data_IF_263228178266
#
_entry.id   IF_263228178266
#
_cell.length_a   1.000
_cell.length_b   1.000
_cell.length_c   1.000
_cell.angle_alpha   90.00
_cell.angle_beta   90.00
_cell.angle_gamma   90.00
#
_symmetry.space_group_name_H-M   'P 1'
#
loop_
_entity.id
_entity.type
_entity.pdbx_description
1 polymer ?
#
# COMPACT_ATOMS: atom_id res chain seq x y z
N UNK A 1 28.36 -26.49 54.92
CA UNK A 1 27.63 -26.89 53.68
C UNK A 1 28.85 -27.12 52.45
N UNK A 2 28.08 -28.79 52.09
CA UNK A 2 29.34 -29.00 50.99
C UNK A 2 29.44 -28.26 50.08
N UNK A 3 30.81 -28.09 49.17
CA UNK A 3 30.44 -27.60 47.70
C UNK A 3 29.92 -28.14 46.65
N UNK A 4 29.41 -29.42 46.83
CA UNK A 4 28.28 -30.25 46.16
C UNK A 4 27.03 -29.92 46.29
N UNK A 5 26.66 -29.20 47.40
CA UNK A 5 25.16 -28.89 47.93
C UNK A 5 25.17 -27.60 46.67
N UNK A 6 26.09 -26.86 47.55
CA UNK A 6 26.08 -25.52 46.93
C UNK A 6 25.79 -25.21 45.27
N UNK A 7 26.74 -26.34 44.40
CA UNK A 7 27.05 -26.63 42.90
C UNK A 7 25.43 -26.49 42.44
N UNK A 8 24.91 -28.02 43.07
CA UNK A 8 22.95 -28.51 42.97
C UNK A 8 22.62 -27.51 43.00
N UNK A 9 22.48 -26.33 44.28
CA UNK A 9 21.35 -25.41 44.28
C UNK A 9 21.57 -24.47 43.55
N UNK A 10 22.34 -24.17 42.89
CA UNK A 10 22.30 -23.19 41.90
C UNK A 10 21.84 -23.49 40.65
N UNK A 11 22.63 -25.15 39.83
CA UNK A 11 21.97 -25.26 38.97
C UNK A 11 20.48 -25.59 39.09
N UNK A 12 20.07 -25.62 40.20
CA UNK A 12 18.17 -25.72 40.34
C UNK A 12 17.70 -24.69 40.27
N UNK A 13 18.41 -23.51 40.41
CA UNK A 13 17.84 -22.19 40.78
C UNK A 13 18.06 -21.73 39.24
N UNK A 14 19.00 -21.90 38.56
CA UNK A 14 19.11 -21.31 36.79
C UNK A 14 18.11 -22.59 35.96
N UNK A 15 17.35 -23.53 36.23
CA UNK A 15 17.09 -24.27 35.55
C UNK A 15 15.21 -23.57 35.93
N UNK A 16 15.62 -23.21 37.07
CA UNK A 16 14.03 -22.79 37.64
C UNK A 16 13.86 -21.18 36.93
N UNK A 17 14.58 -20.86 37.25
CA UNK A 17 14.95 -19.32 36.29
C UNK A 17 14.77 -19.20 34.69
N UNK A 18 14.63 -20.17 34.33
CA UNK A 18 14.43 -21.01 32.86
C UNK A 18 13.48 -20.99 32.35
N UNK A 19 12.84 -22.03 33.37
CA UNK A 19 11.38 -22.11 33.31
C UNK A 19 10.62 -21.07 33.66
N UNK A 20 10.80 -20.57 34.36
CA UNK A 20 9.84 -19.38 35.10
C UNK A 20 9.88 -18.01 33.51
N UNK A 21 11.07 -18.18 32.73
CA UNK A 21 11.21 -17.36 31.75
C UNK A 21 10.17 -17.86 30.83
N UNK A 22 10.82 -19.09 30.34
CA UNK A 22 9.46 -20.16 29.41
C UNK A 22 8.20 -19.69 29.57
N UNK A 23 7.37 -20.20 30.63
CA UNK A 23 6.36 -19.54 31.26
C UNK A 23 5.55 -18.15 30.87
N UNK A 24 6.71 -17.53 31.49
CA UNK A 24 6.06 -16.19 31.27
C UNK A 24 6.21 -15.53 29.48
N UNK A 25 6.91 -15.71 28.71
CA UNK A 25 6.94 -16.01 27.47
C UNK A 25 5.62 -16.25 26.41
N UNK A 26 4.65 -17.03 27.01
CA UNK A 26 3.99 -18.10 26.88
C UNK A 26 2.83 -17.35 27.18
N UNK A 27 3.00 -17.12 28.44
CA UNK A 27 0.98 -16.64 28.76
C UNK A 27 0.88 -15.06 29.05
N UNK A 28 2.48 -14.10 28.70
CA UNK A 28 2.14 -12.74 28.01
C UNK A 28 1.71 -12.22 26.68
N UNK A 29 0.60 -11.86 26.04
CA UNK A 29 0.05 -11.19 24.79
C UNK A 29 0.85 -10.21 24.50
N UNK A 30 1.81 -10.19 23.80
CA UNK A 30 2.34 -8.72 23.00
C UNK A 30 2.85 -8.57 21.88
N UNK A 31 2.97 -7.34 21.11
CA UNK A 31 3.79 -7.62 20.03
C UNK A 31 5.40 -7.86 19.65
N UNK A 32 5.38 -9.10 18.89
CA UNK A 32 6.84 -9.33 18.60
C UNK A 32 7.69 -8.66 17.47
N UNK A 33 6.97 -8.15 16.99
CA UNK A 33 7.18 -6.89 15.45
C UNK A 33 6.27 -5.63 15.09
N UNK A 34 6.92 -4.90 14.56
CA UNK A 34 6.54 -3.87 14.17
C UNK A 34 7.22 -3.52 12.87
N UNK A 35 6.60 -3.34 11.44
CA UNK A 35 7.13 -2.93 10.21
C UNK A 35 6.21 -2.36 9.40
N UNK A 36 7.27 -1.10 8.61
CA UNK A 36 8.65 -0.67 8.98
C UNK A 36 8.67 -0.47 10.63
N UNK A 37 9.50 -0.73 11.29
CA UNK A 37 9.42 -0.96 12.39
C UNK A 37 10.83 0.57 13.11
N UNK A 38 10.66 1.55 14.44
CA UNK A 38 11.11 2.30 14.40
C UNK A 38 10.86 3.34 14.87
N UNK A 39 11.25 4.61 15.55
CA UNK A 39 11.11 5.66 15.90
C UNK A 39 10.52 6.46 14.34
N UNK A 40 11.03 5.92 12.68
CA UNK A 40 10.47 6.84 11.50
C UNK A 40 9.98 5.91 10.90
N UNK A 41 9.13 6.39 10.03
CA UNK A 41 9.04 5.67 8.99
C UNK A 41 8.83 6.90 7.65
N UNK A 42 9.08 5.72 6.85
CA UNK A 42 9.00 6.75 5.15
C UNK A 42 7.35 7.35 4.75
N UNK A 43 7.48 8.49 4.44
CA UNK A 43 6.57 8.91 3.90
C UNK A 43 5.45 7.73 2.88
N UNK A 44 6.17 7.10 1.91
CA UNK A 44 5.82 6.66 0.86
C UNK A 44 4.99 5.53 1.68
N UNK A 45 5.61 4.63 2.79
CA UNK A 45 4.90 3.70 3.23
C UNK A 45 3.26 3.42 3.72
N UNK A 46 2.67 2.80 2.46
CA UNK A 46 1.22 2.49 2.69
C UNK A 46 0.64 1.92 3.68
N UNK A 47 1.75 0.79 4.75
CA UNK A 47 1.04 -0.17 5.59
C UNK A 47 2.33 -0.17 6.71
N UNK A 48 1.36 -0.43 7.71
CA UNK A 48 1.98 -0.82 8.82
C UNK A 48 1.91 -2.37 9.31
N UNK A 49 2.76 -3.25 9.42
CA UNK A 49 2.87 -4.63 10.09
C UNK A 49 3.07 -4.88 11.27
N UNK A 50 2.08 -5.31 12.15
CA UNK A 50 2.11 -5.55 13.70
C UNK A 50 1.85 -6.92 13.65
N UNK A 51 3.10 -7.72 14.56
CA UNK A 51 2.96 -9.18 14.49
C UNK A 51 2.79 -9.40 16.07
N UNK A 52 2.05 -10.15 16.71
CA UNK A 52 1.97 -10.73 18.14
C UNK A 52 2.58 -12.12 18.16
N UNK A 53 2.69 -12.45 19.34
CA UNK A 53 3.04 -13.57 20.06
C UNK A 53 1.90 -14.69 20.12
N UNK A 54 1.18 -14.46 19.78
CA UNK A 54 -0.31 -15.27 19.70
C UNK A 54 -1.16 -14.68 18.68
N UNK A 55 -1.99 -15.56 18.15
CA UNK A 55 -3.03 -15.43 16.96
C UNK A 55 -4.22 -14.56 17.68
N UNK A 56 -4.52 -13.51 16.60
CA UNK A 56 -5.58 -12.36 17.07
C UNK A 56 -7.25 -12.50 16.75
N UNK A 57 -7.92 -11.91 17.36
CA UNK A 57 -9.34 -12.10 16.96
C UNK A 57 -9.19 -10.86 16.22
N UNK A 58 -10.28 -11.19 14.95
CA UNK A 58 -10.82 -9.88 14.14
C UNK A 58 -11.36 -8.96 14.83
N UNK A 59 -11.17 -8.13 15.62
CA UNK A 59 -12.06 -7.30 16.49
C UNK A 59 -11.49 -5.89 17.22
N UNK A 60 -10.02 -5.74 16.66
CA UNK A 60 -9.08 -4.68 17.85
C UNK A 60 -9.29 -3.35 17.61
N UNK A 61 -9.62 -2.47 18.46
CA UNK A 61 -9.81 -0.98 18.11
C UNK A 61 -8.49 -0.74 18.36
N UNK A 62 -8.47 -0.01 17.37
CA UNK A 62 -7.47 0.58 17.10
C UNK A 62 -8.10 2.46 16.74
N UNK A 63 -7.03 3.34 17.34
CA UNK A 63 -6.98 4.89 17.29
C UNK A 63 -5.59 5.49 16.92
N UNK A 64 -5.85 6.18 15.63
CA UNK A 64 -4.53 7.30 15.30
C UNK A 64 -4.60 8.74 15.19
N UNK A 65 -3.21 9.76 15.69
CA UNK A 65 -3.28 10.92 15.11
C UNK A 65 -4.21 11.16 13.42
N UNK A 66 -4.67 11.82 13.52
CA UNK A 66 -5.75 12.36 12.51
C UNK A 66 -5.95 11.23 11.35
N UNK A 67 -6.70 10.14 12.16
CA UNK A 67 -7.09 8.92 11.35
C UNK A 67 -6.10 8.70 10.11
N UNK A 68 -5.21 8.65 10.57
CA UNK A 68 -3.95 8.10 9.32
C UNK A 68 -4.44 6.44 9.64
N UNK A 69 -5.00 5.57 10.19
CA UNK A 69 -5.28 4.40 9.56
C UNK A 69 -6.53 4.18 9.02
N UNK A 70 -6.57 3.97 7.82
CA UNK A 70 -7.64 3.78 6.84
C UNK A 70 -8.44 2.22 6.61
N UNK A 71 -7.22 1.50 6.82
CA UNK A 71 -8.28 -0.02 6.79
C UNK A 71 -7.02 -0.78 7.60
N UNK A 72 -7.72 -2.13 8.13
CA UNK A 72 -7.37 -3.08 8.99
C UNK A 72 -7.70 -4.55 9.02
N UNK A 73 -6.01 -5.05 8.16
CA UNK A 73 -6.40 -6.52 7.75
C UNK A 73 -6.15 -7.42 8.63
N UNK A 74 -6.42 -8.62 8.73
CA UNK A 74 -6.23 -9.28 10.03
C UNK A 74 -5.71 -10.62 9.48
N UNK A 75 -4.30 -11.17 9.58
CA UNK A 75 -3.59 -12.58 9.27
C UNK A 75 -3.28 -13.27 10.69
N UNK A 76 -4.08 -14.23 11.65
CA UNK A 76 -3.74 -15.26 12.20
C UNK A 76 -3.37 -14.54 13.45
N UNK A 77 -1.79 -13.68 13.26
CA UNK A 77 -0.84 -13.77 14.86
C UNK A 77 -0.39 -12.39 14.07
N UNK A 78 -0.95 -11.76 12.72
CA UNK A 78 -0.28 -10.16 12.50
C UNK A 78 -1.79 -9.54 12.19
N UNK A 79 -1.39 -8.01 12.35
CA UNK A 79 -2.26 -7.26 11.64
C UNK A 79 -1.85 -5.90 10.53
N UNK A 80 -2.52 -6.40 9.44
CA UNK A 80 -2.03 -4.80 8.40
C UNK A 80 -2.68 -3.69 8.67
N UNK A 81 -1.94 -2.78 9.22
CA UNK A 81 -2.88 -1.51 9.04
C UNK A 81 -2.20 -0.91 7.70
N UNK A 82 -3.49 -0.57 7.00
CA UNK A 82 -3.48 0.35 5.56
C UNK A 82 -2.87 1.99 6.07
N UNK A 83 -1.97 2.71 5.87
CA UNK A 83 -2.09 4.03 6.67
C UNK A 83 -2.34 4.57 5.25
N UNK A 84 -2.97 6.26 5.39
CA UNK A 84 -3.59 6.92 4.58
C UNK A 84 -2.28 7.99 4.10
N UNK A 85 -2.25 8.90 3.79
CA UNK A 85 -0.71 10.31 3.51
C UNK A 85 -0.50 10.47 4.23
N UNK A 86 1.25 10.17 4.38
CA UNK A 86 1.78 10.62 5.83
C UNK A 86 2.55 12.42 4.98
N UNK A 87 2.42 13.38 5.97
CA UNK A 87 3.15 14.16 6.04
C UNK A 87 4.55 14.17 6.54
N UNK A 88 5.25 15.15 5.59
CA UNK A 88 6.73 14.88 6.22
C UNK A 88 7.09 15.61 7.42
N UNK A 89 7.94 15.00 8.35
CA UNK A 89 8.42 15.52 9.62
C UNK A 89 7.32 15.77 10.76
N UNK A 90 6.44 15.10 10.53
CA UNK A 90 4.66 15.06 11.36
C UNK A 90 5.22 13.58 12.16
N UNK A 91 4.89 13.86 13.57
CA UNK A 91 5.12 12.85 14.49
C UNK A 91 3.20 12.31 14.40
N UNK A 92 3.41 10.69 14.45
CA UNK A 92 1.95 9.75 14.49
C UNK A 92 1.98 9.19 15.51
N UNK A 93 0.91 9.05 16.50
CA UNK A 93 0.86 8.10 17.28
C UNK A 93 -0.51 7.28 17.06
N UNK A 94 0.01 5.73 16.88
CA UNK A 94 -1.07 4.07 16.86
C UNK A 94 -1.57 4.23 18.32
N UNK A 95 -2.75 3.98 18.60
CA UNK A 95 -3.12 3.84 19.85
C UNK A 95 -3.55 2.11 19.47
N UNK A 96 -3.31 1.02 20.27
CA UNK A 96 -4.15 -0.26 19.75
C UNK A 96 -4.83 0.20 21.48
N UNK A 97 -5.72 -0.15 21.53
CA UNK A 97 -6.51 0.11 22.47
C UNK A 97 -7.62 -1.19 23.07
N UNK A 98 -7.79 -2.07 22.41
CA UNK A 98 -8.08 -3.45 22.53
C UNK A 98 -7.71 -4.46 21.51
N UNK A 99 -6.39 -4.88 21.18
CA UNK A 99 -6.49 -6.53 21.06
C UNK A 99 -6.18 -7.50 21.94
N UNK A 100 -7.22 -8.33 21.28
CA UNK A 100 -7.55 -9.75 21.82
C UNK A 100 -6.98 -10.55 21.09
N UNK A 101 -6.24 -11.56 21.48
CA UNK A 101 -6.27 -12.81 21.40
C UNK A 101 -7.36 -13.93 21.52
N UNK A 102 -7.00 -14.87 20.72
CA UNK A 102 -8.05 -15.83 20.56
C UNK A 102 -8.16 -16.50 21.95
N UNK A 103 -7.03 -16.23 22.35
CA UNK A 103 -7.47 -16.99 23.94
C UNK A 103 -7.76 -16.07 24.90
N UNK A 104 -8.09 -14.89 24.45
CA UNK A 104 -8.74 -14.09 25.12
C UNK A 104 -8.11 -13.14 26.16
N UNK A 105 -6.97 -12.72 25.67
CA UNK A 105 -6.16 -11.96 26.55
C UNK A 105 -6.05 -10.51 25.58
N UNK A 106 -5.67 -9.92 26.85
CA UNK A 106 -5.76 -8.37 26.04
C UNK A 106 -4.73 -7.69 25.87
N UNK A 107 -4.34 -6.86 24.53
CA UNK A 107 -3.12 -5.91 24.97
C UNK A 107 -3.52 -4.64 24.29
N UNK A 108 -3.23 -3.66 25.37
CA UNK A 108 -3.20 -1.91 25.37
C UNK A 108 -1.77 -1.37 24.80
N UNK A 109 -1.58 -1.01 23.97
CA UNK A 109 -0.08 -0.21 23.33
C UNK A 109 -0.60 1.03 22.53
N UNK A 110 0.64 1.83 22.69
CA UNK A 110 0.79 2.92 21.73
C UNK A 110 2.16 2.84 21.25
N UNK A 111 2.30 2.79 19.77
CA UNK A 111 3.13 2.71 18.79
C UNK A 111 3.44 4.78 18.29
N UNK A 112 4.42 5.25 18.17
CA UNK A 112 4.77 6.43 17.74
C UNK A 112 6.06 6.42 17.16
N UNK A 113 5.42 7.14 16.08
CA UNK A 113 6.70 7.36 14.73
C UNK A 113 6.74 8.66 14.22
N UNK A 114 7.97 9.06 13.30
CA UNK A 114 8.41 10.04 12.93
C UNK A 114 8.08 10.36 11.38
N UNK A 115 7.26 10.48 10.18
CA UNK A 115 6.83 10.20 8.91
C UNK A 115 8.30 11.25 8.47
N UNK A 116 8.97 10.59 7.63
CA UNK A 116 10.32 11.03 7.15
C UNK A 116 10.82 10.36 5.44
N UNK A 117 10.80 11.79 4.88
CA UNK A 117 11.26 11.51 3.34
C UNK A 117 12.89 10.50 3.39
N UNK A 118 12.41 9.09 3.20
CA UNK A 118 13.82 8.11 3.51
C UNK A 118 13.93 7.52 2.15
N UNK A 119 15.15 8.07 1.32
CA UNK A 119 15.98 7.81 -0.02
C UNK A 119 15.18 5.71 -0.04
N UNK A 120 15.05 5.15 -1.12
CA UNK A 120 14.90 3.77 -1.23
C UNK A 120 15.93 3.08 -0.88
N UNK A 121 16.97 3.61 -1.74
CA UNK A 121 18.52 2.79 -1.08
C UNK A 121 18.69 2.68 0.56
N UNK A 122 18.36 3.65 0.93
CA UNK A 122 18.49 3.87 2.80
C UNK A 122 17.65 3.07 3.43
N UNK A 123 16.57 2.48 2.98
CA UNK A 123 15.49 1.81 3.87
C UNK A 123 16.10 0.32 3.81
N UNK A 124 15.95 -0.52 4.89
CA UNK A 124 16.18 -2.20 4.89
C UNK A 124 15.84 -2.90 3.83
N UNK A 125 16.06 -3.79 3.37
CA UNK A 125 15.56 -5.36 2.41
C UNK A 125 14.59 -4.95 2.52
N UNK A 126 13.72 -5.31 3.74
CA UNK A 126 12.70 -5.68 3.98
C UNK A 126 11.34 -4.85 3.78
N UNK A 127 12.18 -3.60 4.43
CA UNK A 127 10.90 -2.39 3.77
C UNK A 127 11.13 -1.91 2.47
N UNK A 128 12.50 -2.25 1.77
CA UNK A 128 12.26 -2.03 0.19
C UNK A 128 11.42 -2.62 -0.46
N UNK A 129 11.05 -4.34 -0.21
CA UNK A 129 9.97 -5.46 -0.28
C UNK A 129 8.95 -5.12 -0.11
N UNK A 130 8.26 -4.22 0.62
CA UNK A 130 7.31 -3.99 1.37
C UNK A 130 6.68 -2.87 0.07
N UNK A 131 7.61 -1.55 0.31
CA UNK A 131 7.37 -0.74 -0.96
C UNK A 131 7.20 -1.31 -1.86
N UNK A 132 7.93 -1.99 -2.54
CA UNK A 132 8.09 -2.99 -4.15
C UNK A 132 6.36 -3.37 -4.07
N UNK A 133 6.63 -4.33 -3.02
CA UNK A 133 5.20 -4.97 -3.44
C UNK A 133 3.91 -4.39 -3.16
N UNK A 134 3.73 -3.55 -2.67
CA UNK A 134 2.58 -2.52 -2.45
C UNK A 134 2.64 -1.53 -3.32
N UNK A 135 3.64 -0.94 -4.03
CA UNK A 135 3.76 0.07 -5.48
C UNK A 135 2.49 -0.03 -5.88
N UNK A 136 2.19 -1.68 -6.49
CA UNK A 136 0.90 -1.65 -7.21
C UNK A 136 -0.18 -1.61 -6.48
N UNK A 137 -0.05 -1.82 -5.34
CA UNK A 137 -1.32 -1.63 -4.04
C UNK A 137 -1.99 -0.11 -4.01
N UNK A 138 -1.87 0.52 -4.31
CA UNK A 138 -2.41 1.85 -4.59
C UNK A 138 -4.18 2.06 -4.34
N UNK A 139 -4.00 2.61 -3.53
CA UNK A 139 -5.56 2.27 -3.63
C UNK A 139 -6.39 3.94 -3.96
N UNK A 140 -5.57 4.41 -3.88
CA UNK A 140 -5.92 6.00 -4.68
C UNK A 140 -6.11 6.12 -5.85
N UNK A 141 -5.94 5.00 -6.79
CA UNK A 141 -5.87 4.86 -8.12
C UNK A 141 -6.41 3.81 -8.69
N UNK A 142 -7.18 3.34 -8.49
CA UNK A 142 -8.09 1.63 -9.56
C UNK A 142 -8.83 2.26 -10.39
N UNK A 143 -7.97 3.42 -11.03
CA UNK A 143 -9.27 3.47 -12.04
C UNK A 143 -9.20 2.05 -13.41
N UNK A 144 -10.04 1.30 -13.66
CA UNK A 144 -10.04 0.02 -14.41
C UNK A 144 -9.66 0.51 -15.58
N UNK A 145 -9.32 1.86 -16.30
CA UNK A 145 -8.75 2.08 -17.38
C UNK A 145 -7.17 1.85 -17.63
N UNK A 146 -6.83 2.05 -16.31
CA UNK A 146 -5.33 2.00 -16.27
C UNK A 146 -4.54 0.67 -16.75
N UNK A 147 -5.10 -0.13 -16.46
CA UNK A 147 -4.96 -1.39 -16.37
C UNK A 147 -5.14 -2.14 -17.57
N UNK A 148 -5.77 -1.21 -19.04
CA UNK A 148 -5.55 -1.18 -20.50
C UNK A 148 -4.75 -0.24 -20.94
N UNK A 149 -4.16 0.71 -20.05
CA UNK A 149 -3.14 1.50 -20.66
C UNK A 149 -1.81 1.29 -20.65
N UNK A 150 -0.69 1.85 -21.19
CA UNK A 150 -0.91 2.73 -22.85
C UNK A 150 -1.35 1.32 -23.63
N UNK A 151 -2.30 1.97 -24.62
CA UNK A 151 -2.78 0.87 -25.89
C UNK A 151 -2.54 1.45 -27.11
N UNK A 152 -2.13 1.17 -27.79
CA UNK A 152 -1.58 0.76 -29.15
C UNK A 152 -2.11 0.52 -30.32
N UNK A 153 -2.74 1.40 -31.15
CA UNK A 153 -3.60 0.64 -32.32
C UNK A 153 -3.32 1.21 -33.44
N UNK A 154 -4.04 0.59 -34.92
CA UNK A 154 -3.66 0.81 -36.07
C UNK A 154 -4.02 2.52 -36.40
N UNK A 155 -5.09 3.28 -35.75
CA UNK A 155 -5.83 4.45 -36.26
C UNK A 155 -5.96 5.00 -34.93
N UNK A 156 -4.90 4.82 -34.00
CA UNK A 156 -5.18 5.53 -32.65
C UNK A 156 -4.13 4.92 -31.38
N UNK A 157 -3.68 5.67 -30.61
CA UNK A 157 -2.97 5.10 -29.16
C UNK A 157 -3.64 5.99 -28.39
N UNK A 158 -3.36 5.37 -26.75
CA UNK A 158 -3.94 6.10 -25.85
C UNK A 158 -2.85 6.04 -25.00
N UNK A 159 -2.99 6.86 -23.55
CA UNK A 159 -1.94 7.19 -22.61
C UNK A 159 -3.01 7.64 -21.22
N UNK A 160 -2.44 7.28 -20.28
CA UNK A 160 -3.05 8.17 -19.08
C UNK A 160 -1.85 9.49 -18.53
N UNK A 161 -2.55 10.33 -18.51
CA UNK A 161 -1.92 11.55 -18.24
C UNK A 161 -2.53 12.02 -16.70
N UNK A 162 -1.50 12.22 -15.80
CA UNK A 162 -2.12 12.38 -14.13
C UNK A 162 -2.65 14.33 -14.25
N UNK A 163 -3.77 14.58 -14.12
CA UNK A 163 -4.48 15.45 -13.82
C UNK A 163 -3.96 16.47 -13.08
N UNK A 164 -2.98 17.86 -12.91
CA UNK A 164 -2.26 18.17 -12.03
C UNK A 164 -3.07 19.01 -11.06
N UNK A 165 -4.47 19.18 -11.58
CA UNK A 165 -5.69 19.75 -10.61
C UNK A 165 -6.25 19.10 -9.47
N UNK A 166 -5.79 18.83 -8.00
CA UNK A 166 -6.33 19.25 -6.99
C UNK A 166 -5.29 18.40 -5.74
N UNK A 167 -4.83 18.58 -4.60
CA UNK A 167 -4.29 18.11 -3.77
C UNK A 167 -4.80 16.54 -3.22
N UNK A 168 -5.96 16.07 -3.37
CA UNK A 168 -6.89 15.04 -2.88
C UNK A 168 -7.14 14.28 -3.45
N UNK A 169 -7.60 14.06 -5.31
CA UNK A 169 -8.39 13.28 -5.68
C UNK A 169 -7.79 12.97 -7.34
N UNK A 170 -6.42 12.30 -7.50
CA UNK A 170 -6.22 11.89 -8.87
C UNK A 170 -6.98 11.28 -9.83
N UNK A 171 -7.34 12.30 -10.58
CA UNK A 171 -8.76 11.98 -11.55
C UNK A 171 -7.60 11.77 -13.23
N UNK A 172 -7.70 10.99 -13.39
CA UNK A 172 -6.90 10.48 -14.69
C UNK A 172 -7.35 10.57 -15.97
N UNK A 173 -6.44 11.56 -16.66
CA UNK A 173 -7.03 12.04 -18.09
C UNK A 173 -6.36 10.94 -19.01
N UNK A 174 -7.31 10.89 -20.19
CA UNK A 174 -6.86 9.88 -20.73
C UNK A 174 -6.57 10.44 -22.29
N UNK A 175 -5.29 10.55 -22.91
CA UNK A 175 -4.47 10.95 -24.21
C UNK A 175 -5.31 10.40 -25.57
N UNK A 176 -5.58 10.67 -26.22
CA UNK A 176 -6.17 9.63 -27.61
C UNK A 176 -5.17 10.70 -28.30
N UNK A 177 -3.93 10.17 -29.09
CA UNK A 177 -3.53 9.75 -30.29
C UNK A 177 -4.18 9.20 -31.48
N UNK A 178 -4.78 10.46 -32.17
CA UNK A 178 -5.45 9.64 -33.19
C UNK A 178 -4.42 9.84 -34.62
N UNK A 179 -4.20 8.60 -35.23
CA UNK A 179 -2.75 8.25 -35.89
C UNK A 179 -3.49 8.15 -37.28
N UNK A 180 -3.47 9.12 -38.02
CA UNK A 180 -3.50 9.25 -39.65
C UNK A 180 -2.55 8.53 -40.55
N UNK A 181 -3.08 7.57 -41.48
CA UNK A 181 -2.71 7.31 -42.44
C UNK A 181 -2.49 8.58 -43.50
N UNK A 182 -1.42 8.30 -44.52
CA UNK A 182 -1.59 9.07 -45.87
C UNK A 182 -2.77 8.91 -46.68
N UNK A 183 -3.85 7.78 -46.69
CA UNK A 183 -5.03 7.12 -47.31
C UNK A 183 -5.78 8.48 -46.53
N UNK A 184 -6.05 7.86 -45.23
CA UNK A 184 -6.98 9.34 -44.56
C UNK A 184 -6.93 10.82 -44.92
N UNK A 185 -5.99 11.14 -45.84
CA UNK A 185 -5.53 12.49 -45.78
C UNK A 185 -6.59 12.97 -46.52
N UNK A 186 -7.24 12.30 -47.53
CA UNK A 186 -8.18 12.89 -48.60
C UNK A 186 -9.36 12.79 -48.10
N UNK A 187 -9.55 12.12 -46.83
CA UNK A 187 -11.18 11.80 -46.18
C UNK A 187 -10.89 12.53 -44.76
N UNK A 188 -9.69 13.26 -44.79
CA UNK A 188 -9.38 14.02 -43.03
C UNK A 188 -10.51 13.96 -42.44
N UNK A 189 -11.84 14.64 -42.64
CA UNK A 189 -12.55 15.10 -41.27
C UNK A 189 -13.47 13.17 -41.04
N UNK A 190 -13.84 12.91 -41.95
CA UNK A 190 -14.23 11.71 -42.05
C UNK A 190 -13.51 10.17 -41.14
N UNK A 191 -12.19 10.51 -41.91
CA UNK A 191 -11.48 10.07 -40.68
C UNK A 191 -11.01 10.09 -39.39
N UNK A 192 -11.44 11.47 -38.57
CA UNK A 192 -11.11 11.45 -37.69
C UNK A 192 -12.51 11.14 -36.85
N UNK A 193 -13.01 11.55 -37.09
CA UNK A 193 -14.72 10.69 -36.71
C UNK A 193 -14.73 9.45 -36.75
N UNK A 194 -14.18 8.61 -37.94
CA UNK A 194 -13.98 7.49 -37.43
C UNK A 194 -13.12 6.23 -36.03
N UNK A 195 -12.15 7.21 -36.57
CA UNK A 195 -10.84 6.80 -35.31
C UNK A 195 -11.44 7.38 -34.17
N UNK A 196 -11.79 8.47 -34.05
CA UNK A 196 -12.53 8.85 -32.83
C UNK A 196 -13.65 8.01 -32.38
N UNK A 197 -14.65 7.66 -33.18
CA UNK A 197 -15.35 6.24 -32.74
C UNK A 197 -14.98 5.09 -32.15
N UNK A 198 -13.61 4.88 -32.97
CA UNK A 198 -13.38 3.31 -32.47
C UNK A 198 -12.23 3.50 -31.06
N UNK A 199 -11.83 5.19 -30.80
CA UNK A 199 -11.60 5.26 -29.44
C UNK A 199 -12.89 4.77 -27.96
N UNK A 200 -13.99 4.96 -28.96
CA UNK A 200 -15.52 4.86 -28.02
C UNK A 200 -15.72 3.25 -27.76
N UNK A 201 -15.75 2.47 -29.12
CA UNK A 201 -16.02 1.35 -29.27
C UNK A 201 -15.14 0.50 -28.61
N UNK A 202 -13.78 0.72 -28.20
CA UNK A 202 -12.62 0.13 -27.41
C UNK A 202 -13.18 0.46 -25.68
N UNK A 203 -13.40 1.69 -25.66
CA UNK A 203 -13.87 1.55 -24.08
C UNK A 203 -14.94 0.82 -23.62
N UNK A 204 -15.95 0.49 -24.62
CA UNK A 204 -17.02 -0.41 -24.80
C UNK A 204 -16.68 -1.93 -24.96
N UNK A 205 -15.68 -2.08 -25.38
CA UNK A 205 -14.97 -3.95 -25.58
C UNK A 205 -14.58 -3.84 -24.59
N UNK A 206 -13.63 -3.36 -23.36
CA UNK A 206 -13.62 -3.61 -22.40
C UNK A 206 -14.29 -2.86 -21.32
N UNK A 207 -15.77 -2.68 -21.81
CA UNK A 207 -16.33 -2.77 -20.79
C UNK A 207 -16.30 -1.63 -19.81
N UNK A 208 -16.15 -0.71 -20.44
CA UNK A 208 -15.90 0.65 -19.70
C UNK A 208 -17.03 1.55 -20.33
N UNK A 209 -17.46 2.91 -19.39
CA UNK A 209 -18.13 3.93 -19.86
C UNK A 209 -17.24 5.08 -20.57
N UNK A 210 -16.87 5.77 -21.91
CA UNK A 210 -16.27 6.49 -21.89
C UNK A 210 -16.32 7.90 -21.34
N UNK A 211 -17.57 8.42 -20.89
CA UNK A 211 -18.56 9.46 -20.04
C UNK A 211 -17.76 9.69 -18.95
N UNK A 212 -17.44 8.62 -17.99
CA UNK A 212 -16.92 8.93 -17.05
C UNK A 212 -14.87 9.37 -16.94
N UNK A 213 -14.91 9.32 -18.35
CA UNK A 213 -13.25 9.95 -18.63
C UNK A 213 -13.12 11.33 -19.16
N UNK A 214 -12.49 12.05 -19.29
CA UNK A 214 -12.20 13.14 -19.78
C UNK A 214 -10.91 12.75 -20.66
N UNK A 215 -11.23 12.86 -22.31
CA UNK A 215 -10.67 12.36 -23.21
C UNK A 215 -9.67 13.61 -23.86
N UNK A 216 -8.27 13.63 -24.18
CA UNK A 216 -8.03 14.69 -24.49
C UNK A 216 -7.66 13.49 -26.15
N UNK A 217 -8.01 15.11 -27.20
CA UNK A 217 -7.76 14.67 -28.62
C UNK A 217 -6.55 14.80 -29.42
N UNK A 218 -5.47 14.70 -29.77
CA UNK A 218 -4.27 14.66 -31.02
C UNK A 218 -4.46 14.10 -31.98
N UNK A 219 -4.47 14.54 -32.95
CA UNK A 219 -4.05 14.24 -34.18
C UNK A 219 -2.95 14.13 -35.03
N UNK A 220 -2.77 13.03 -35.03
CA UNK A 220 -1.03 12.54 -35.22
C UNK A 220 -0.59 12.83 -37.22
N UNK A 221 -0.35 13.28 -38.29
CA UNK A 221 -0.42 13.33 -39.53
C UNK A 221 0.69 12.78 -39.68
N UNK A 222 0.84 11.50 -41.07
CA UNK A 222 2.00 11.47 -41.45
C UNK A 222 3.01 12.01 -42.17
N UNK A 223 3.94 11.73 -41.32
CA UNK A 223 5.45 12.08 -41.98
C UNK A 223 5.40 12.61 -43.51
N UNK A 224 5.58 13.97 -43.96
CA UNK A 224 5.81 14.09 -45.31
C UNK A 224 7.52 13.96 -45.47
N UNK A 225 7.85 12.71 -46.16
CA UNK A 225 8.83 12.60 -46.61
C UNK A 225 8.78 11.47 -47.99
#
# INVERSE_FOLDING_TARGET
MNKNKKILISIFLLVLLMFIYFIWQTITFRITKVSPGGKSISIDNIYLEVSFNMDIKQNAKISSTDDIVKDITYEKDKLKLKLGQLTENKEYTIVFEEVYSNSGKVLNKTHRFIAKNIPFDSLSKSEQKILINNQDQDITTTDPILAHLPYGGIGFSLKAIPEDNHKDDSRIKVHADILLSRADMDEYEEAQKRYKQDVKDYFKSINLDINNYTIDYTIVEPSIY
#
